data_IF_565398687982
#
_entry.id   IF_565398687982
#
_cell.length_a   1.000
_cell.length_b   1.000
_cell.length_c   1.000
_cell.angle_alpha   90.00
_cell.angle_beta   90.00
_cell.angle_gamma   90.00
#
_symmetry.space_group_name_H-M   'P 1'
#
loop_
_entity.id
_entity.type
_entity.pdbx_description
1 polymer ?
#
# COMPACT_ATOMS: atom_id res chain seq x y z
N UNK A 1 -10.35 21.47 38.28
CA UNK A 1 -8.94 20.95 37.38
C UNK A 1 -9.60 19.73 36.43
N UNK A 2 -9.35 20.07 35.11
CA UNK A 2 -9.40 19.16 33.82
C UNK A 2 -8.10 18.64 33.72
N UNK A 3 -8.00 17.11 34.27
CA UNK A 3 -6.66 16.25 33.62
C UNK A 3 -6.57 16.44 32.39
N UNK A 4 -5.93 17.09 31.33
CA UNK A 4 -5.55 16.66 30.22
C UNK A 4 -4.79 16.02 30.05
N UNK A 5 -5.07 14.81 30.08
CA UNK A 5 -4.40 13.13 29.57
C UNK A 5 -3.79 13.57 28.24
N UNK A 6 -2.60 13.82 28.00
CA UNK A 6 -1.91 13.73 26.91
C UNK A 6 -1.72 12.45 26.31
N UNK A 7 -3.27 12.32 25.66
CA UNK A 7 -2.65 11.12 24.68
C UNK A 7 -1.50 11.04 23.74
N UNK A 8 -0.87 9.96 24.39
CA UNK A 8 0.06 9.33 23.92
C UNK A 8 0.22 9.64 22.47
N UNK A 9 1.59 10.38 21.74
CA UNK A 9 1.69 10.44 21.06
C UNK A 9 2.31 9.05 20.21
N UNK A 10 1.35 8.34 19.40
CA UNK A 10 1.77 7.25 19.04
C UNK A 10 2.67 7.55 18.30
N UNK A 11 3.58 7.00 18.14
CA UNK A 11 4.91 6.95 17.48
C UNK A 11 4.63 5.25 16.85
N UNK A 12 3.53 5.36 15.85
CA UNK A 12 3.68 4.41 14.79
C UNK A 12 4.81 3.72 14.52
N UNK A 13 5.62 2.68 15.37
CA UNK A 13 6.66 1.93 14.56
C UNK A 13 5.78 1.12 13.25
N UNK A 14 6.18 1.05 12.11
CA UNK A 14 5.93 0.36 10.82
C UNK A 14 5.84 -0.78 10.86
N UNK A 15 5.15 -1.72 11.29
CA UNK A 15 5.16 -2.94 10.72
C UNK A 15 6.39 -3.62 9.74
N UNK A 16 7.09 -4.40 10.05
CA UNK A 16 8.11 -5.22 8.76
C UNK A 16 6.79 -5.60 7.62
N UNK A 17 5.74 -6.09 7.89
CA UNK A 17 5.06 -5.68 6.46
C UNK A 17 5.12 -4.17 5.72
N UNK A 18 4.40 -3.54 6.90
CA UNK A 18 4.13 -2.25 5.92
C UNK A 18 5.06 -1.78 5.16
N UNK A 19 6.87 -1.35 5.95
CA UNK A 19 8.07 -1.08 5.42
C UNK A 19 8.52 -1.92 4.28
N UNK A 20 7.98 -3.36 4.21
CA UNK A 20 8.36 -4.09 2.92
C UNK A 20 7.31 -4.09 1.74
N UNK A 21 5.92 -3.44 1.63
CA UNK A 21 4.82 -3.33 1.45
C UNK A 21 5.66 -1.46 0.60
N UNK A 22 5.66 -0.14 1.32
CA UNK A 22 6.35 0.64 1.31
C UNK A 22 7.41 0.59 -0.09
N UNK A 23 8.58 -0.10 0.68
CA UNK A 23 9.75 -0.46 -0.21
C UNK A 23 9.29 -0.97 -1.77
N UNK A 24 8.14 -2.03 -2.01
CA UNK A 24 8.17 -2.40 -3.15
C UNK A 24 7.08 -1.88 -4.07
N UNK A 25 6.30 -0.61 -3.28
CA UNK A 25 5.98 0.32 -4.35
C UNK A 25 6.45 1.59 -4.16
N UNK A 26 7.80 2.18 -3.61
CA UNK A 26 8.80 2.71 -4.50
C UNK A 26 9.36 2.27 -5.21
N UNK A 27 10.18 0.70 -5.27
CA UNK A 27 10.78 -0.04 -6.64
C UNK A 27 9.64 0.05 -7.60
N UNK A 28 8.14 0.06 -7.73
CA UNK A 28 7.44 -0.12 -8.39
C UNK A 28 7.29 1.65 -9.21
N UNK A 29 7.01 2.38 -8.48
CA UNK A 29 7.12 3.79 -8.90
C UNK A 29 8.31 4.41 -9.45
N UNK A 30 9.44 4.07 -9.43
CA UNK A 30 10.99 3.93 -10.06
C UNK A 30 10.70 3.33 -11.58
N UNK A 31 10.38 2.22 -11.40
CA UNK A 31 10.29 1.03 -12.57
C UNK A 31 9.29 1.64 -13.79
N UNK A 32 8.57 2.25 -13.18
CA UNK A 32 7.00 3.22 -14.35
C UNK A 32 7.39 4.79 -14.35
N UNK A 33 8.93 5.10 -14.07
CA UNK A 33 9.32 6.72 -14.27
C UNK A 33 9.10 7.78 -13.37
N UNK A 34 8.28 7.38 -12.14
CA UNK A 34 8.01 8.07 -11.31
C UNK A 34 8.80 8.05 -9.77
N UNK A 35 9.60 9.56 -9.49
CA UNK A 35 9.93 9.71 -8.46
C UNK A 35 9.97 8.38 -7.18
N UNK A 36 10.22 8.37 -6.58
CA UNK A 36 9.90 7.23 -5.34
C UNK A 36 9.47 8.08 -4.15
N UNK A 37 9.62 9.24 -3.93
CA UNK A 37 8.73 10.40 -3.25
C UNK A 37 7.21 10.44 -3.60
N UNK A 38 6.63 10.16 -5.10
CA UNK A 38 5.22 9.95 -5.91
C UNK A 38 4.24 9.44 -4.83
N UNK A 39 3.15 10.26 -4.64
CA UNK A 39 2.18 9.55 -3.88
C UNK A 39 1.20 8.69 -4.67
N UNK A 40 1.36 7.53 -3.65
CA UNK A 40 0.60 6.17 -4.73
C UNK A 40 -0.91 6.43 -4.94
N UNK A 41 -1.26 7.20 -3.86
CA UNK A 41 -3.08 7.70 -3.73
C UNK A 41 -3.22 8.81 -4.79
N UNK A 42 -2.39 9.19 -5.83
CA UNK A 42 -2.58 10.25 -6.93
C UNK A 42 -2.46 9.19 -8.01
N UNK A 43 -1.76 8.10 -8.03
CA UNK A 43 -2.02 7.45 -9.48
C UNK A 43 -3.18 6.97 -10.27
N UNK A 44 -3.72 6.96 -11.23
CA UNK A 44 -4.69 6.39 -11.84
C UNK A 44 -4.70 4.82 -11.83
N UNK A 45 -6.19 4.48 -12.45
CA UNK A 45 -6.56 2.94 -11.97
C UNK A 45 -5.40 2.17 -13.02
N UNK A 46 -5.27 2.30 -13.91
CA UNK A 46 -4.26 1.69 -14.31
C UNK A 46 -3.23 1.68 -14.08
N UNK A 47 -2.53 2.55 -13.44
CA UNK A 47 -1.43 2.63 -12.75
C UNK A 47 -1.55 1.87 -11.25
N UNK A 48 -2.40 2.40 -10.50
CA UNK A 48 -3.03 0.96 -9.08
C UNK A 48 -2.81 0.15 -9.40
N UNK A 49 -3.18 -0.48 -10.82
CA UNK A 49 -3.51 -1.94 -10.91
C UNK A 49 -1.95 -2.60 -11.06
N UNK A 50 -1.23 -1.91 -12.07
CA UNK A 50 0.20 -2.00 -11.98
C UNK A 50 0.74 -2.46 -10.52
N UNK A 51 0.49 -1.72 -9.75
CA UNK A 51 1.14 -1.36 -8.46
C UNK A 51 0.69 -2.85 -7.50
N UNK A 52 -0.60 -3.05 -7.42
CA UNK A 52 -1.04 -4.53 -6.87
C UNK A 52 -0.74 -5.41 -7.58
N UNK A 53 0.06 -5.35 -9.27
CA UNK A 53 0.54 -6.74 -9.91
C UNK A 53 1.47 -6.84 -9.44
N UNK A 54 2.47 -5.57 -9.34
CA UNK A 54 4.31 -5.67 -9.13
C UNK A 54 4.20 -6.40 -7.47
N UNK A 55 3.41 -6.45 -6.71
CA UNK A 55 2.99 -6.72 -5.24
C UNK A 55 2.42 -7.78 -5.27
N UNK A 56 1.96 -8.50 -6.11
CA UNK A 56 1.48 -9.95 -6.34
C UNK A 56 2.56 -10.76 -6.90
N UNK A 57 3.63 -10.33 -7.71
CA UNK A 57 4.77 -10.71 -8.19
C UNK A 57 5.68 -11.28 -6.88
N UNK A 58 5.77 -9.92 -6.49
CA UNK A 58 6.62 -10.15 -5.25
C UNK A 58 6.24 -11.25 -3.58
N UNK A 59 5.10 -11.75 -4.05
CA UNK A 59 4.34 -12.35 -2.83
C UNK A 59 3.44 -11.91 -1.98
N UNK A 60 3.31 -10.47 -2.20
CA UNK A 60 3.01 -9.55 -1.26
C UNK A 60 1.98 -10.03 -0.32
N UNK A 61 0.84 -10.84 -1.32
CA UNK A 61 -0.59 -10.79 -0.62
C UNK A 61 -0.86 -12.36 0.04
N UNK A 62 0.52 -12.85 -0.16
CA UNK A 62 0.35 -14.26 1.23
C UNK A 62 0.60 -13.98 2.09
N UNK A 63 0.67 -12.69 2.32
CA UNK A 63 1.15 -12.49 3.86
C UNK A 63 -0.09 -11.72 5.06
N UNK A 64 -0.85 -12.28 5.66
CA UNK A 64 -2.25 -11.94 6.12
C UNK A 64 -2.10 -10.74 6.83
N UNK A 65 -2.92 -9.89 6.16
CA UNK A 65 -3.05 -8.10 6.39
C UNK A 65 -2.54 -7.39 5.39
N UNK A 66 -2.14 -8.10 4.80
CA UNK A 66 -0.92 -6.96 3.38
C UNK A 66 -2.32 -6.12 2.56
N UNK A 67 -3.40 -6.90 1.99
CA UNK A 67 -4.79 -6.45 1.36
C UNK A 67 -4.79 -5.14 2.00
N UNK A 68 -5.31 -5.35 3.50
CA UNK A 68 -5.49 -4.22 4.04
C UNK A 68 -4.68 -3.10 3.73
N UNK A 69 -3.48 -2.99 4.21
CA UNK A 69 -2.11 -1.78 4.16
C UNK A 69 -2.13 -1.64 2.67
N UNK A 70 -2.12 -2.35 1.84
CA UNK A 70 -2.24 -2.41 0.73
C UNK A 70 -3.63 -1.07 -0.05
N UNK A 71 -4.44 -1.40 0.57
CA UNK A 71 -5.89 -0.79 0.50
C UNK A 71 -5.68 0.87 0.63
N UNK A 72 -5.09 0.83 1.68
CA UNK A 72 -4.65 2.06 2.25
C UNK A 72 -3.82 2.86 1.65
N UNK A 73 -2.57 2.50 1.69
CA UNK A 73 -1.38 2.89 0.59
C UNK A 73 -1.56 3.71 -0.75
N UNK A 74 -2.93 2.79 -1.37
CA UNK A 74 -3.37 3.45 -2.70
C UNK A 74 -4.61 3.90 -2.28
N UNK A 75 -5.34 4.71 -1.50
CA UNK A 75 -6.21 5.41 -1.39
C UNK A 75 -7.71 4.72 -1.90
N UNK A 76 -7.45 3.44 -1.65
CA UNK A 76 -8.88 2.17 -2.27
C UNK A 76 -9.06 1.93 -1.03
N UNK A 77 -10.58 1.18 -1.57
CA UNK A 77 -11.21 -0.11 -0.55
C UNK A 77 -10.64 -1.23 -0.76
N UNK A 78 -10.45 -2.44 0.13
CA UNK A 78 -9.99 -3.63 0.15
C UNK A 78 -10.72 -4.73 -1.28
N UNK A 79 -11.80 -4.26 -1.16
CA UNK A 79 -12.46 -4.80 -2.57
C UNK A 79 -12.09 -4.59 -3.52
N UNK A 80 -11.44 -3.15 -4.21
CA UNK A 80 -11.43 -2.98 -4.71
C UNK A 80 -9.29 -3.73 -5.04
N UNK A 81 -8.79 -3.85 -3.97
CA UNK A 81 -7.62 -4.76 -4.38
C UNK A 81 -8.21 -5.99 -4.70
N UNK A 82 -8.92 -6.31 -4.39
CA UNK A 82 -9.24 -7.97 -4.83
C UNK A 82 -9.65 -7.71 -6.78
N UNK A 83 -10.85 -6.75 -7.01
CA UNK A 83 -11.00 -7.13 -8.39
C UNK A 83 -9.70 -6.14 -9.40
N UNK A 84 -8.76 -5.54 -8.65
CA UNK A 84 -7.29 -5.31 -9.50
C UNK A 84 -6.67 -6.93 -9.15
N UNK A 85 -6.86 -7.24 -8.54
CA UNK A 85 -5.88 -8.91 -8.85
C UNK A 85 -6.88 -10.26 -9.42
N UNK A 86 -8.21 -9.86 -9.30
CA UNK A 86 -9.34 -10.80 -10.54
C UNK A 86 -8.92 -9.98 -12.28
N UNK A 87 -8.58 -9.21 -12.29
CA UNK A 87 -8.21 -8.28 -13.75
C UNK A 87 -6.98 -9.35 -14.25
N UNK A 88 -5.89 -9.62 -13.60
CA UNK A 88 -4.74 -10.16 -13.69
C UNK A 88 -4.91 -11.77 -14.19
N UNK A 89 -6.02 -12.43 -13.97
CA UNK A 89 -6.28 -14.08 -13.70
C UNK A 89 -6.85 -14.27 -15.11
N UNK A 90 -6.77 -13.75 -16.24
CA UNK A 90 -7.27 -13.58 -17.65
C UNK A 90 -5.97 -13.48 -18.60
#
# INVERSE_FOLDING_TARGET
DIEFKMDNPVEILSSPLDEMIDMYIKECLEKMGFPSYFLAERLNVDEKIKVVKYLQEKGTFKVKGAIVLVAEKLAVSEPTVYRYLKKMEK
#
